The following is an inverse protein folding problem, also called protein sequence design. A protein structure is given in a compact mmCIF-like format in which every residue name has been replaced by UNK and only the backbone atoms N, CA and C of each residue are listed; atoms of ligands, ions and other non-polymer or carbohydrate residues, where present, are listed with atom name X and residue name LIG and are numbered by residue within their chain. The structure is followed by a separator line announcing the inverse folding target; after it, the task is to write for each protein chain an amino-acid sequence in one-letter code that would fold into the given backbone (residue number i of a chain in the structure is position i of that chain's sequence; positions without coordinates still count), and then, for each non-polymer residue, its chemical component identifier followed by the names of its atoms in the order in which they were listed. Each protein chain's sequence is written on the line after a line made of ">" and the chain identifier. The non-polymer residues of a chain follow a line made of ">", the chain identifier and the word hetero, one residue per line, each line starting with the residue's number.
data_IF_484436151426
#
_entry.id   IF_484436151426
#
_cell.length_a   1.000
_cell.length_b   1.000
_cell.length_c   1.000
_cell.angle_alpha   90.00
_cell.angle_beta   90.00
_cell.angle_gamma   90.00
#
_symmetry.space_group_name_H-M   'P 1'
#
loop_
_entity.id
_entity.type
_entity.pdbx_description
1 polymer ?
2 water ?
#
# COMPACT_ATOMS: atom_id res chain seq x y z
N UNK A 7 15.08 -0.39 -15.94
CA UNK A 7 13.72 0.21 -15.87
C UNK A 7 12.64 -0.86 -16.02
N UNK A 8 12.84 -1.75 -16.98
CA UNK A 8 11.89 -2.82 -17.23
C UNK A 8 11.70 -3.65 -15.97
N UNK A 9 12.79 -3.92 -15.27
CA UNK A 9 12.75 -4.71 -14.04
C UNK A 9 12.14 -3.94 -12.88
N UNK A 10 12.62 -2.72 -12.66
CA UNK A 10 12.13 -1.88 -11.57
C UNK A 10 10.63 -1.60 -11.70
N UNK A 11 10.20 -1.30 -12.92
CA UNK A 11 8.80 -1.00 -13.19
C UNK A 11 7.92 -2.19 -12.81
N UNK A 12 8.30 -3.37 -13.28
CA UNK A 12 7.55 -4.58 -13.01
C UNK A 12 7.59 -4.94 -11.52
N UNK A 13 8.71 -4.62 -10.88
CA UNK A 13 8.85 -4.91 -9.46
C UNK A 13 7.93 -4.02 -8.63
N UNK A 14 7.78 -2.76 -9.03
CA UNK A 14 6.92 -1.87 -8.28
C UNK A 14 5.45 -2.17 -8.57
N UNK A 15 5.18 -2.65 -9.78
CA UNK A 15 3.81 -3.00 -10.15
C UNK A 15 3.32 -4.16 -9.30
N UNK A 16 4.13 -5.21 -9.20
CA UNK A 16 3.76 -6.37 -8.40
C UNK A 16 3.65 -6.03 -6.92
N UNK A 17 4.50 -5.12 -6.46
CA UNK A 17 4.50 -4.70 -5.06
C UNK A 17 3.21 -3.94 -4.74
N UNK A 18 2.84 -2.99 -5.59
CA UNK A 18 1.62 -2.23 -5.38
C UNK A 18 0.41 -3.16 -5.46
N UNK A 19 0.41 -4.07 -6.44
CA UNK A 19 -0.69 -5.01 -6.62
C UNK A 19 -0.82 -5.91 -5.39
N UNK A 20 0.31 -6.40 -4.88
CA UNK A 20 0.29 -7.26 -3.70
C UNK A 20 -0.20 -6.51 -2.46
N UNK A 21 0.32 -5.31 -2.25
CA UNK A 21 -0.06 -4.50 -1.10
C UNK A 21 -1.51 -4.07 -1.17
N UNK A 22 -1.98 -3.77 -2.38
CA UNK A 22 -3.37 -3.36 -2.52
C UNK A 22 -4.28 -4.54 -2.14
N UNK A 23 -3.99 -5.72 -2.67
CA UNK A 23 -4.79 -6.89 -2.35
C UNK A 23 -4.79 -7.20 -0.85
N UNK A 24 -3.61 -7.15 -0.24
CA UNK A 24 -3.45 -7.42 1.18
C UNK A 24 -4.19 -6.40 2.06
N UNK A 25 -4.05 -5.12 1.77
CA UNK A 25 -4.74 -4.14 2.60
C UNK A 25 -6.25 -4.27 2.52
N UNK A 26 -6.80 -4.43 1.32
CA UNK A 26 -8.25 -4.57 1.15
C UNK A 26 -8.76 -5.83 1.85
N UNK A 27 -8.09 -6.95 1.60
CA UNK A 27 -8.48 -8.22 2.19
C UNK A 27 -8.49 -8.22 3.71
N UNK A 28 -7.38 -7.80 4.30
CA UNK A 28 -7.28 -7.79 5.75
C UNK A 28 -8.24 -6.82 6.42
N UNK A 29 -8.42 -5.65 5.83
CA UNK A 29 -9.33 -4.66 6.38
C UNK A 29 -10.77 -5.16 6.36
N UNK A 30 -11.20 -5.68 5.22
CA UNK A 30 -12.56 -6.17 5.04
C UNK A 30 -12.84 -7.55 5.66
N UNK A 31 -11.78 -8.23 6.09
CA UNK A 31 -11.94 -9.53 6.71
C UNK A 31 -11.39 -9.56 8.13
N UNK A 32 -10.10 -9.84 8.27
CA UNK A 32 -9.45 -9.91 9.58
C UNK A 32 -9.85 -8.78 10.54
N UNK A 33 -9.57 -7.54 10.16
CA UNK A 33 -9.88 -6.40 11.01
C UNK A 33 -11.36 -6.25 11.36
N UNK A 34 -12.25 -6.41 10.39
CA UNK A 34 -13.68 -6.27 10.68
C UNK A 34 -14.18 -7.38 11.60
N UNK A 35 -13.61 -8.57 11.48
CA UNK A 35 -14.04 -9.69 12.30
C UNK A 35 -13.37 -9.72 13.68
N UNK A 36 -12.37 -8.87 13.88
CA UNK A 36 -11.66 -8.80 15.16
C UNK A 36 -12.22 -7.68 16.03
N UNK A 37 -12.78 -6.66 15.39
CA UNK A 37 -13.33 -5.54 16.14
C UNK A 37 -12.28 -4.86 17.00
N UNK A 38 -12.73 -4.16 18.03
CA UNK A 38 -11.81 -3.47 18.93
C UNK A 38 -10.97 -2.40 18.27
N UNK A 39 -9.65 -2.50 18.45
CA UNK A 39 -8.72 -1.54 17.87
C UNK A 39 -8.57 -1.72 16.36
N UNK A 40 -8.87 -2.92 15.88
CA UNK A 40 -8.79 -3.24 14.45
C UNK A 40 -9.79 -2.45 13.62
N UNK A 41 -10.85 -1.96 14.27
CA UNK A 41 -11.87 -1.21 13.56
C UNK A 41 -11.91 0.25 13.97
N UNK A 42 -10.82 0.72 14.57
CA UNK A 42 -10.73 2.11 15.00
C UNK A 42 -10.74 3.00 13.76
N UNK A 43 -11.52 4.08 13.82
CA UNK A 43 -11.66 5.01 12.71
C UNK A 43 -10.40 5.30 11.89
N UNK A 44 -9.38 5.87 12.53
CA UNK A 44 -8.15 6.20 11.83
C UNK A 44 -7.45 5.00 11.18
N UNK A 45 -7.43 3.86 11.86
CA UNK A 45 -6.78 2.68 11.31
C UNK A 45 -7.47 2.15 10.06
N UNK A 46 -8.77 1.92 10.15
CA UNK A 46 -9.51 1.38 9.01
C UNK A 46 -9.45 2.33 7.81
N UNK A 47 -9.68 3.63 8.03
CA UNK A 47 -9.61 4.59 6.93
C UNK A 47 -8.27 4.45 6.23
N UNK A 48 -7.21 4.44 7.02
CA UNK A 48 -5.87 4.33 6.48
C UNK A 48 -5.74 3.06 5.65
N UNK A 49 -6.26 1.96 6.18
CA UNK A 49 -6.22 0.69 5.50
C UNK A 49 -6.84 0.79 4.11
N UNK A 50 -8.04 1.37 4.04
CA UNK A 50 -8.74 1.53 2.78
C UNK A 50 -8.04 2.55 1.88
N UNK A 51 -7.51 3.61 2.47
CA UNK A 51 -6.80 4.64 1.71
C UNK A 51 -5.59 4.00 1.05
N UNK A 52 -4.86 3.21 1.83
CA UNK A 52 -3.68 2.54 1.32
C UNK A 52 -4.04 1.62 0.15
N UNK A 53 -5.11 0.85 0.28
CA UNK A 53 -5.52 -0.04 -0.81
C UNK A 53 -5.87 0.77 -2.06
N UNK A 54 -6.55 1.89 -1.85
CA UNK A 54 -6.95 2.80 -2.92
C UNK A 54 -5.74 3.38 -3.66
N UNK A 55 -4.85 4.05 -2.93
CA UNK A 55 -3.67 4.65 -3.54
C UNK A 55 -2.81 3.60 -4.25
N UNK A 56 -2.64 2.41 -3.66
CA UNK A 56 -1.83 1.39 -4.31
C UNK A 56 -2.47 0.96 -5.63
N UNK A 57 -3.79 0.86 -5.64
CA UNK A 57 -4.52 0.47 -6.84
C UNK A 57 -4.38 1.55 -7.91
N UNK A 58 -4.32 2.80 -7.48
CA UNK A 58 -4.16 3.92 -8.41
C UNK A 58 -2.76 3.88 -9.02
N UNK A 59 -1.76 3.69 -8.18
CA UNK A 59 -0.37 3.62 -8.64
C UNK A 59 -0.24 2.47 -9.64
N UNK A 60 -0.82 1.32 -9.28
CA UNK A 60 -0.79 0.16 -10.15
C UNK A 60 -1.39 0.51 -11.51
N UNK A 61 -2.55 1.16 -11.50
CA UNK A 61 -3.19 1.53 -12.75
C UNK A 61 -2.38 2.53 -13.56
N UNK A 62 -1.77 3.51 -12.90
CA UNK A 62 -0.96 4.48 -13.62
C UNK A 62 0.22 3.83 -14.33
N UNK A 63 0.89 2.91 -13.65
CA UNK A 63 2.03 2.23 -14.23
C UNK A 63 1.59 1.24 -15.31
N UNK A 64 0.45 0.60 -15.11
CA UNK A 64 -0.03 -0.34 -16.11
C UNK A 64 -0.37 0.41 -17.39
N UNK A 65 -0.93 1.61 -17.25
CA UNK A 65 -1.33 2.41 -18.39
C UNK A 65 -0.19 3.17 -19.05
N UNK A 66 1.01 3.06 -18.48
CA UNK A 66 2.17 3.74 -19.03
C UNK A 66 2.12 5.25 -18.84
N UNK A 67 1.56 5.69 -17.72
CA UNK A 67 1.45 7.12 -17.44
C UNK A 67 2.81 7.75 -17.18
N UNK A 68 2.97 9.00 -17.57
CA UNK A 68 4.24 9.65 -17.32
C UNK A 68 4.17 10.29 -15.93
N UNK A 69 3.02 10.16 -15.27
CA UNK A 69 2.85 10.72 -13.94
C UNK A 69 2.99 9.68 -12.82
N UNK A 70 3.36 8.45 -13.17
CA UNK A 70 3.53 7.39 -12.17
C UNK A 70 4.47 7.80 -11.03
N UNK A 71 5.63 8.39 -11.36
CA UNK A 71 6.55 8.79 -10.29
C UNK A 71 5.88 9.62 -9.21
N UNK A 72 5.13 10.64 -9.62
CA UNK A 72 4.44 11.53 -8.70
C UNK A 72 3.43 10.74 -7.84
N UNK A 73 2.59 9.94 -8.50
CA UNK A 73 1.60 9.13 -7.80
C UNK A 73 2.26 8.17 -6.83
N UNK A 74 3.35 7.55 -7.27
CA UNK A 74 4.07 6.60 -6.42
C UNK A 74 4.64 7.27 -5.18
N UNK A 75 5.11 8.51 -5.32
CA UNK A 75 5.66 9.22 -4.18
C UNK A 75 4.63 9.37 -3.08
N UNK A 76 3.39 9.65 -3.47
CA UNK A 76 2.31 9.81 -2.52
C UNK A 76 1.95 8.44 -1.96
N UNK A 77 1.97 7.43 -2.81
CA UNK A 77 1.65 6.08 -2.39
C UNK A 77 2.63 5.59 -1.32
N UNK A 78 3.92 5.91 -1.48
CA UNK A 78 4.92 5.48 -0.50
C UNK A 78 4.64 6.07 0.87
N UNK A 79 4.24 7.34 0.89
CA UNK A 79 3.95 8.02 2.14
C UNK A 79 2.78 7.35 2.87
N UNK A 80 1.72 7.03 2.14
CA UNK A 80 0.55 6.38 2.73
C UNK A 80 0.85 4.96 3.19
N UNK A 81 1.68 4.25 2.43
CA UNK A 81 2.06 2.89 2.79
C UNK A 81 2.85 2.88 4.10
N UNK A 82 3.78 3.82 4.27
CA UNK A 82 4.57 3.90 5.49
C UNK A 82 3.67 4.15 6.69
N UNK A 83 2.71 5.05 6.53
CA UNK A 83 1.80 5.34 7.63
C UNK A 83 0.95 4.11 7.93
N UNK A 84 0.47 3.42 6.90
CA UNK A 84 -0.36 2.23 7.13
C UNK A 84 0.44 1.14 7.83
N UNK A 85 1.71 0.99 7.46
CA UNK A 85 2.57 -0.02 8.07
C UNK A 85 2.72 0.23 9.57
N UNK A 86 2.87 1.50 9.95
CA UNK A 86 3.03 1.84 11.35
C UNK A 86 1.73 1.60 12.12
N UNK A 87 0.61 1.86 11.47
CA UNK A 87 -0.69 1.65 12.09
C UNK A 87 -0.89 0.16 12.37
N UNK A 88 -0.47 -0.69 11.42
CA UNK A 88 -0.62 -2.13 11.59
C UNK A 88 0.34 -2.73 12.62
N UNK A 89 1.42 -2.02 12.94
CA UNK A 89 2.39 -2.50 13.92
C UNK A 89 1.73 -2.64 15.29
N UNK A 90 0.72 -1.81 15.54
CA UNK A 90 -0.01 -1.81 16.80
C UNK A 90 -0.86 -3.07 17.01
N UNK A 91 -1.48 -3.57 15.94
CA UNK A 91 -2.34 -4.75 16.03
C UNK A 91 -1.65 -6.08 15.79
N UNK A 92 -2.30 -7.16 16.20
CA UNK A 92 -1.73 -8.49 16.03
C UNK A 92 -2.36 -9.25 14.88
N UNK A 93 -1.59 -10.18 14.31
CA UNK A 93 -2.07 -10.95 13.18
C UNK A 93 -1.92 -10.11 11.92
N UNK A 94 -1.42 -8.89 12.11
CA UNK A 94 -1.24 -7.95 11.02
C UNK A 94 0.18 -7.94 10.47
N UNK A 95 0.96 -8.96 10.82
CA UNK A 95 2.35 -9.03 10.36
C UNK A 95 2.47 -8.97 8.84
N UNK A 96 1.59 -9.67 8.14
CA UNK A 96 1.64 -9.70 6.69
C UNK A 96 1.44 -8.31 6.08
N UNK A 97 0.62 -7.49 6.72
CA UNK A 97 0.34 -6.15 6.23
C UNK A 97 1.52 -5.20 6.42
N UNK A 98 2.18 -5.30 7.58
CA UNK A 98 3.34 -4.46 7.86
C UNK A 98 4.39 -4.71 6.78
N UNK A 99 4.67 -5.98 6.52
CA UNK A 99 5.66 -6.40 5.53
C UNK A 99 5.41 -5.86 4.13
N UNK A 100 4.19 -6.07 3.63
CA UNK A 100 3.85 -5.63 2.29
C UNK A 100 3.82 -4.11 2.16
N UNK A 101 3.38 -3.41 3.20
CA UNK A 101 3.34 -1.96 3.14
C UNK A 101 4.75 -1.36 3.11
N UNK A 102 5.70 -2.00 3.78
CA UNK A 102 7.09 -1.51 3.79
C UNK A 102 7.75 -1.71 2.43
N UNK A 103 7.53 -2.89 1.84
CA UNK A 103 8.10 -3.22 0.54
C UNK A 103 7.54 -2.29 -0.53
N UNK A 104 6.22 -2.17 -0.59
CA UNK A 104 5.60 -1.31 -1.58
C UNK A 104 6.13 0.12 -1.47
N UNK A 105 6.24 0.62 -0.24
CA UNK A 105 6.72 1.98 0.00
C UNK A 105 8.13 2.19 -0.56
N UNK A 106 8.96 1.16 -0.43
CA UNK A 106 10.33 1.20 -0.92
C UNK A 106 10.36 1.25 -2.45
N UNK A 107 9.59 0.39 -3.10
CA UNK A 107 9.55 0.40 -4.56
C UNK A 107 8.96 1.70 -5.08
N UNK A 108 7.92 2.19 -4.41
CA UNK A 108 7.29 3.42 -4.83
C UNK A 108 8.27 4.59 -4.70
N UNK A 109 9.09 4.58 -3.65
CA UNK A 109 10.07 5.65 -3.48
C UNK A 109 11.06 5.61 -4.63
N UNK A 110 11.41 4.41 -5.08
CA UNK A 110 12.33 4.27 -6.21
C UNK A 110 11.70 4.84 -7.48
N UNK A 111 10.40 4.61 -7.66
CA UNK A 111 9.72 5.14 -8.84
C UNK A 111 9.64 6.65 -8.77
N UNK A 112 9.34 7.17 -7.58
CA UNK A 112 9.24 8.61 -7.41
C UNK A 112 10.58 9.31 -7.65
N UNK A 113 11.67 8.64 -7.31
CA UNK A 113 13.00 9.22 -7.49
C UNK A 113 13.36 9.38 -8.96
N UNK A 114 12.56 8.79 -9.84
CA UNK A 114 12.83 8.89 -11.27
C UNK A 114 12.46 10.27 -11.80
N UNK A 115 11.38 10.84 -11.28
CA UNK A 115 10.94 12.16 -11.72
C UNK A 115 11.98 13.21 -11.34
#
# INVERSE_FOLDING_TARGET
>A
XFLYTETDQNLQACIDACNHCYRTCLRMAMNHCLEAGGKHVEADHLRLMMNCAEICQTSLNFMLSGSRFSPKVCGVCAEICDACAKSCEQLDGMEECVQTCRQCAEHCRKMAALEHHHHHH
#
